data_IF_780168289796
#
_entry.id   IF_780168289796
#
_cell.length_a   1.000
_cell.length_b   1.000
_cell.length_c   1.000
_cell.angle_alpha   90.00
_cell.angle_beta   90.00
_cell.angle_gamma   90.00
#
_symmetry.space_group_name_H-M   'P 1'
#
loop_
_entity.id
_entity.type
_entity.pdbx_description
1 polymer ?
#
# COMPACT_ATOMS: atom_id res chain seq x y z
N UNK A 1 31.37 3.10 -2.87
CA UNK A 1 30.16 2.10 -2.30
C UNK A 1 29.01 2.59 -3.47
N UNK A 2 28.74 1.42 -4.04
CA UNK A 2 27.88 1.61 -4.80
C UNK A 2 26.08 1.41 -4.45
N UNK A 3 25.86 2.69 -5.13
CA UNK A 3 23.86 2.81 -5.11
C UNK A 3 23.61 2.30 -6.15
N UNK A 4 23.35 1.50 -6.03
CA UNK A 4 22.24 0.45 -7.05
C UNK A 4 20.84 0.66 -6.35
N UNK A 5 20.13 1.69 -6.36
CA UNK A 5 18.35 1.43 -6.38
C UNK A 5 17.53 2.94 -7.27
N UNK A 6 16.69 1.90 -8.09
CA UNK A 6 15.42 1.81 -8.25
C UNK A 6 14.82 3.47 -8.08
N UNK A 7 14.59 4.50 -9.17
CA UNK A 7 13.58 5.95 -8.69
C UNK A 7 14.75 6.79 -9.50
N UNK A 8 15.55 6.78 -10.02
CA UNK A 8 16.21 8.27 -10.66
C UNK A 8 17.31 7.24 -11.33
N UNK A 9 17.97 7.42 -12.73
CA UNK A 9 19.67 7.03 -13.12
C UNK A 9 20.32 7.91 -12.22
N UNK A 10 22.15 7.75 -12.70
CA UNK A 10 22.74 8.33 -11.30
C UNK A 10 22.84 9.74 -12.31
N UNK A 11 22.05 9.73 -13.37
CA UNK A 11 22.71 11.19 -14.22
C UNK A 11 21.16 11.82 -13.81
N UNK A 12 20.64 11.49 -13.70
CA UNK A 12 19.12 12.22 -13.15
C UNK A 12 19.27 12.40 -11.73
N UNK A 13 20.21 11.79 -11.09
CA UNK A 13 20.50 12.62 -9.86
C UNK A 13 21.42 13.57 -9.18
N UNK A 14 22.31 13.78 -10.77
CA UNK A 14 23.42 14.62 -10.39
C UNK A 14 22.97 16.10 -11.36
N UNK A 15 22.10 15.74 -12.17
CA UNK A 15 21.80 16.82 -12.80
C UNK A 15 20.62 17.38 -11.72
N UNK A 16 19.64 16.91 -11.01
CA UNK A 16 18.83 17.32 -10.08
C UNK A 16 19.64 17.75 -8.84
N UNK A 17 20.68 17.32 -8.75
CA UNK A 17 21.32 18.00 -7.67
C UNK A 17 22.23 19.61 -8.06
N UNK A 18 22.80 19.51 -9.01
CA UNK A 18 22.92 20.56 -9.65
C UNK A 18 21.98 21.78 -10.21
N UNK A 19 20.95 20.96 -10.48
CA UNK A 19 20.10 22.68 -10.73
C UNK A 19 19.51 22.97 -9.79
N UNK A 20 19.35 21.99 -8.33
CA UNK A 20 18.81 22.59 -7.02
C UNK A 20 20.15 22.99 -6.08
N UNK A 21 20.91 22.94 -6.18
CA UNK A 21 22.67 23.80 -5.80
C UNK A 21 22.08 25.10 -6.67
N UNK A 22 22.32 24.92 -7.52
CA UNK A 22 21.60 26.41 -8.58
C UNK A 22 20.77 26.85 -7.94
N UNK A 23 19.99 26.78 -7.74
CA UNK A 23 18.63 27.07 -6.83
C UNK A 23 19.09 27.99 -5.79
N UNK A 24 19.73 26.82 -5.20
CA UNK A 24 19.99 27.32 -3.51
C UNK A 24 21.18 28.14 -3.56
N UNK A 25 21.91 28.46 -4.41
CA UNK A 25 22.87 29.82 -4.31
C UNK A 25 22.10 30.95 -4.94
N UNK A 26 20.70 31.09 -5.62
CA UNK A 26 20.13 32.02 -5.97
C UNK A 26 19.07 32.98 -5.23
N UNK A 27 18.87 32.00 -4.05
CA UNK A 27 18.28 32.65 -3.11
C UNK A 27 18.60 32.49 -1.75
N UNK A 28 18.27 33.53 -0.93
CA UNK A 28 18.99 34.04 0.55
C UNK A 28 18.56 33.07 1.60
N UNK A 29 18.76 32.07 1.54
CA UNK A 29 18.88 30.63 2.47
C UNK A 29 19.47 30.67 3.53
N UNK A 30 19.60 30.30 5.00
CA UNK A 30 20.26 30.13 6.53
C UNK A 30 21.32 28.96 5.48
N UNK A 31 22.17 29.26 6.21
CA UNK A 31 23.56 28.95 6.22
C UNK A 31 23.20 26.86 6.07
N UNK A 32 22.01 26.93 7.53
CA UNK A 32 22.15 25.64 8.13
C UNK A 32 20.72 25.23 7.23
N UNK A 33 19.69 25.56 6.68
CA UNK A 33 18.76 24.78 5.86
C UNK A 33 19.19 24.25 4.58
N UNK A 34 20.10 24.85 3.95
CA UNK A 34 21.04 24.80 2.98
C UNK A 34 21.71 23.51 3.01
N UNK A 35 22.72 23.47 4.24
CA UNK A 35 23.40 21.96 4.71
C UNK A 35 22.56 20.92 4.98
N UNK A 36 20.98 21.09 5.83
CA UNK A 36 20.24 19.91 6.35
C UNK A 36 19.41 19.29 4.79
N UNK A 37 19.00 20.16 3.56
CA UNK A 37 18.29 20.20 2.74
C UNK A 37 19.11 19.52 1.22
N UNK A 38 20.50 19.95 1.34
CA UNK A 38 21.69 19.33 0.15
C UNK A 38 21.42 17.30 1.18
N UNK A 39 21.84 17.57 2.16
CA UNK A 39 22.03 16.54 2.88
C UNK A 39 20.77 15.29 2.22
N UNK A 40 19.64 16.29 2.58
CA UNK A 40 18.74 14.96 2.48
C UNK A 40 18.43 14.66 1.10
N UNK A 41 18.53 15.84 0.17
CA UNK A 41 18.64 15.73 -1.17
C UNK A 41 19.89 13.75 -1.42
N UNK A 42 21.17 14.60 -0.69
CA UNK A 42 22.30 13.61 -0.88
C UNK A 42 21.70 12.19 -0.47
N UNK A 43 20.67 12.10 0.86
CA UNK A 43 20.76 11.15 1.47
C UNK A 43 19.24 10.26 0.94
N UNK A 44 18.35 10.59 0.79
CA UNK A 44 16.93 10.76 0.10
C UNK A 44 17.00 9.60 -1.18
N UNK A 45 16.38 8.62 -1.02
CA UNK A 45 16.40 7.74 -2.01
C UNK A 45 15.05 7.84 -3.21
N UNK A 46 14.20 8.21 -2.38
CA UNK A 46 13.28 8.50 -3.61
C UNK A 46 12.44 9.76 -3.69
N UNK A 47 11.24 10.48 -4.86
CA UNK A 47 10.71 11.71 -4.98
C UNK A 47 9.32 11.49 -3.16
N UNK A 48 9.17 10.47 -3.33
CA UNK A 48 8.06 10.35 -2.39
C UNK A 48 8.87 10.39 -0.68
N UNK A 49 10.23 10.06 -0.81
CA UNK A 49 10.46 10.13 0.71
C UNK A 49 11.25 11.50 1.07
N UNK A 50 11.68 12.19 -0.31
CA UNK A 50 12.12 13.92 -0.10
C UNK A 50 10.70 14.55 0.18
N UNK A 51 9.51 13.87 -0.35
CA UNK A 51 8.45 15.06 -0.20
C UNK A 51 8.14 14.33 1.43
N UNK A 52 7.92 13.64 2.07
CA UNK A 52 7.70 13.56 3.64
C UNK A 52 8.41 14.07 4.47
N UNK A 53 9.95 13.90 3.89
CA UNK A 53 11.02 14.74 4.57
C UNK A 53 10.46 16.16 4.65
N UNK A 54 10.42 16.69 3.57
CA UNK A 54 9.70 17.78 3.61
C UNK A 54 8.90 18.99 4.17
N UNK A 55 7.75 18.06 4.21
CA UNK A 55 6.50 18.09 5.12
C UNK A 55 6.55 17.85 6.69
N UNK A 56 7.71 16.92 6.67
CA UNK A 56 8.10 17.05 8.19
C UNK A 56 8.54 18.11 9.30
N UNK A 57 9.47 18.49 8.21
CA UNK A 57 10.40 19.77 8.05
C UNK A 57 9.52 20.92 8.77
N UNK A 58 8.76 20.82 7.69
CA UNK A 58 7.67 22.36 7.31
C UNK A 58 7.04 22.55 8.83
N UNK A 59 5.92 21.00 8.96
CA UNK A 59 5.17 21.28 9.92
C UNK A 59 5.87 21.30 11.78
N UNK A 60 7.41 20.38 11.46
CA UNK A 60 8.57 20.46 13.07
C UNK A 60 8.71 22.55 13.61
N UNK A 61 8.96 23.02 12.24
CA UNK A 61 8.73 24.51 12.32
C UNK A 61 7.58 25.08 12.70
N UNK A 62 6.46 25.27 11.85
CA UNK A 62 5.19 25.43 12.10
C UNK A 62 4.24 25.17 12.96
N UNK A 63 4.50 24.10 13.60
CA UNK A 63 3.58 23.71 14.77
C UNK A 63 4.49 23.08 15.87
N UNK A 64 5.92 22.75 16.31
CA UNK A 64 6.69 22.78 16.78
C UNK A 64 7.55 23.68 17.56
N UNK A 65 8.30 24.53 16.62
CA UNK A 65 8.75 25.51 17.16
C UNK A 65 8.12 27.30 17.06
N UNK A 66 6.50 27.02 16.57
CA UNK A 66 5.73 28.16 16.32
C UNK A 66 6.78 29.22 15.42
N UNK A 67 7.72 28.73 14.59
CA UNK A 67 8.18 29.29 13.51
C UNK A 67 7.55 29.60 12.31
N UNK A 68 7.35 30.38 11.11
CA UNK A 68 7.37 30.42 10.29
C UNK A 68 8.22 29.90 8.83
N UNK A 69 7.38 28.79 8.47
CA UNK A 69 8.49 28.32 7.35
C UNK A 69 8.79 29.19 6.21
N UNK A 70 9.67 29.84 5.90
CA UNK A 70 9.92 30.67 5.29
C UNK A 70 10.59 30.03 3.60
N UNK A 71 11.14 29.32 3.86
CA UNK A 71 11.88 28.15 2.75
C UNK A 71 10.47 27.47 1.55
N UNK A 72 10.43 27.96 0.71
CA UNK A 72 9.67 27.49 -0.40
C UNK A 72 10.50 26.39 -1.04
N UNK A 73 11.10 25.17 -0.89
CA UNK A 73 11.83 24.48 -1.68
C UNK A 73 11.00 23.43 -2.42
N UNK A 74 11.47 23.87 -3.73
CA UNK A 74 10.83 22.90 -4.86
C UNK A 74 11.13 21.59 -4.90
N UNK A 75 9.88 20.90 -4.62
CA UNK A 75 9.24 19.68 -4.85
C UNK A 75 9.35 18.53 -6.06
N UNK A 76 10.05 17.59 -5.76
CA UNK A 76 9.93 17.06 -7.12
C UNK A 76 8.60 16.49 -7.79
N UNK A 77 8.19 16.84 -8.64
CA UNK A 77 7.27 16.12 -9.46
C UNK A 77 6.80 14.51 -9.69
N UNK A 78 5.81 13.93 -8.54
CA UNK A 78 5.73 12.89 -8.96
C UNK A 78 4.74 12.28 -10.01
N UNK A 79 5.81 11.90 -11.29
CA UNK A 79 5.20 10.91 -12.20
C UNK A 79 4.00 9.44 -11.26
N UNK A 80 3.34 9.86 -11.61
CA UNK A 80 2.23 8.60 -11.19
C UNK A 80 1.95 7.74 -12.37
N UNK A 81 2.99 6.87 -12.63
CA UNK A 81 2.75 5.44 -13.42
C UNK A 81 1.29 5.37 -13.04
N UNK A 82 0.24 4.51 -14.02
CA UNK A 82 -0.77 4.05 -14.59
C UNK A 82 -0.50 2.47 -13.45
N UNK A 83 -1.33 2.65 -12.54
CA UNK A 83 -1.33 0.79 -12.03
C UNK A 83 -1.32 -0.18 -13.06
N UNK A 84 -0.76 -1.12 -13.26
CA UNK A 84 -1.08 -2.15 -14.20
C UNK A 84 -1.96 -3.25 -13.43
N UNK A 85 -3.44 -3.28 -13.87
CA UNK A 85 -4.20 -3.69 -13.32
C UNK A 85 -4.50 -5.08 -14.12
N UNK A 86 -5.21 -6.10 -13.22
CA UNK A 86 -5.45 -7.52 -13.86
C UNK A 86 -7.08 -7.54 -14.69
N UNK A 87 -6.99 -7.77 -15.19
CA UNK A 87 -8.31 -8.51 -16.57
C UNK A 87 -9.16 -9.54 -15.61
N UNK A 88 -10.66 -9.53 -15.89
CA UNK A 88 -11.23 -10.04 -15.11
C UNK A 88 -10.86 -11.93 -15.40
N UNK A 89 -10.57 -12.11 -16.76
CA UNK A 89 -10.28 -13.85 -17.02
C UNK A 89 -8.84 -13.87 -15.91
N UNK A 90 -7.67 -12.96 -16.25
CA UNK A 90 -6.72 -13.36 -15.50
C UNK A 90 -7.20 -13.31 -13.70
N UNK A 91 -8.22 -12.78 -13.26
CA UNK A 91 -8.44 -12.88 -11.58
C UNK A 91 -9.37 -14.01 -11.57
N UNK A 92 -10.01 -14.67 -13.00
CA UNK A 92 -10.56 -15.68 -12.34
C UNK A 92 -9.96 -17.20 -12.45
N UNK A 93 -8.76 -17.33 -13.18
CA UNK A 93 -7.52 -17.92 -13.60
C UNK A 93 -6.73 -18.27 -12.51
N UNK A 94 -6.43 -17.33 -11.40
CA UNK A 94 -5.79 -17.05 -10.75
C UNK A 94 -7.01 -17.93 -9.26
N UNK A 95 -8.03 -17.67 -9.01
CA UNK A 95 -9.21 -18.01 -7.87
C UNK A 95 -9.34 -19.69 -8.37
N UNK A 96 -9.30 -19.65 -9.96
CA UNK A 96 -9.35 -21.42 -9.80
C UNK A 96 -8.38 -21.99 -9.24
N UNK A 97 -6.82 -22.07 -10.21
CA UNK A 97 -6.05 -22.40 -10.07
C UNK A 97 -5.51 -22.43 -8.45
N UNK A 98 -5.91 -21.66 -7.48
CA UNK A 98 -5.71 -22.24 -6.03
C UNK A 98 -6.54 -23.05 -4.85
N UNK A 99 -5.82 -24.02 -5.06
CA UNK A 99 -6.39 -25.42 -4.09
C UNK A 99 -7.18 -25.20 -3.27
N UNK A 100 -6.11 -24.41 -2.28
CA UNK A 100 -6.66 -24.35 -1.02
C UNK A 100 -7.98 -23.39 -0.51
N UNK A 101 -8.65 -23.94 0.18
CA UNK A 101 -10.02 -22.72 0.45
C UNK A 101 -9.85 -21.70 0.40
N UNK A 102 -9.01 -21.71 2.18
CA UNK A 102 -8.74 -20.37 2.74
C UNK A 102 -8.20 -19.08 1.76
N UNK A 103 -7.60 -19.83 0.97
CA UNK A 103 -6.37 -18.97 0.26
C UNK A 103 -7.32 -18.78 -0.96
N UNK A 104 -7.80 -19.46 -1.42
CA UNK A 104 -9.21 -18.95 -2.66
C UNK A 104 -11.01 -18.10 -2.02
N UNK A 105 -10.79 -18.05 -0.96
CA UNK A 105 -11.98 -17.33 -0.26
C UNK A 105 -11.39 -15.84 0.32
N UNK A 106 -9.69 -15.77 0.29
CA UNK A 106 -9.08 -14.62 0.56
C UNK A 106 -8.80 -13.87 -1.19
N UNK A 107 -8.51 -14.25 -2.07
CA UNK A 107 -8.99 -14.25 -3.03
C UNK A 107 -9.78 -13.54 -3.06
N UNK A 108 -11.06 -13.63 -3.36
CA UNK A 108 -12.70 -13.42 -3.25
C UNK A 108 -12.60 -12.63 -2.24
N UNK A 109 -12.16 -12.25 -1.35
CA UNK A 109 -12.29 -11.14 -0.57
C UNK A 109 -11.89 -9.98 -1.23
N UNK A 110 -10.38 -9.98 -1.57
CA UNK A 110 -9.34 -8.94 -2.33
C UNK A 110 -10.25 -9.00 -3.47
N UNK A 111 -10.90 -9.31 -4.22
CA UNK A 111 -11.16 -9.49 -5.61
C UNK A 111 -12.74 -8.45 -5.64
N UNK A 112 -13.79 -9.89 -4.80
CA UNK A 112 -15.29 -9.32 -5.02
C UNK A 112 -15.65 -8.07 -4.35
N UNK A 113 -15.52 -7.93 -3.03
CA UNK A 113 -14.98 -7.18 -1.75
C UNK A 113 -14.42 -6.19 -1.96
N UNK A 114 -13.48 -5.89 -3.06
CA UNK A 114 -12.34 -4.74 -2.81
C UNK A 114 -11.65 -4.51 -1.47
N UNK A 115 -11.66 -5.87 -0.46
CA UNK A 115 -11.19 -5.15 0.39
C UNK A 115 -9.66 -5.15 0.86
N UNK A 116 -9.12 -4.50 1.32
CA UNK A 116 -7.33 -3.65 1.34
C UNK A 116 -7.11 -4.82 2.48
N UNK A 117 -5.53 -5.10 2.18
CA UNK A 117 -4.77 -6.12 3.39
C UNK A 117 -5.45 -5.76 4.56
N UNK A 118 -4.93 -4.72 4.91
CA UNK A 118 -5.64 -4.76 6.54
C UNK A 118 -6.66 -5.11 6.68
N UNK A 119 -7.82 -4.46 6.01
CA UNK A 119 -9.33 -4.89 6.44
C UNK A 119 -9.55 -6.12 6.45
N UNK A 120 -8.96 -7.08 5.13
CA UNK A 120 -9.41 -8.39 5.02
C UNK A 120 -8.65 -9.34 5.95
N UNK A 121 -7.75 -9.33 6.21
CA UNK A 121 -6.90 -9.48 7.47
C UNK A 121 -6.84 -9.36 9.10
N UNK A 122 -8.31 -8.61 8.88
CA UNK A 122 -9.15 -7.95 10.69
C UNK A 122 -10.12 -8.33 10.09
N UNK A 123 -10.42 -8.87 9.13
CA UNK A 123 -12.10 -9.63 8.88
C UNK A 123 -12.51 -10.64 10.15
N UNK A 124 -13.68 -10.60 10.52
CA UNK A 124 -14.45 -11.06 11.82
C UNK A 124 -15.54 -11.64 11.02
N UNK A 125 -16.11 -13.67 11.50
CA UNK A 125 -17.26 -13.67 10.88
C UNK A 125 -18.27 -13.28 10.83
N UNK A 126 -18.42 -12.06 12.50
CA UNK A 126 -19.34 -11.16 13.16
C UNK A 126 -19.58 -9.92 12.25
N UNK A 127 -18.60 -9.99 11.38
CA UNK A 127 -18.70 -8.83 10.44
C UNK A 127 -19.12 -9.11 8.74
N UNK A 128 -19.93 -10.22 8.65
CA UNK A 128 -20.59 -10.63 7.28
C UNK A 128 -21.83 -11.19 7.76
N UNK A 129 -22.64 -10.21 7.35
CA UNK A 129 -24.24 -10.50 7.07
C UNK A 129 -24.54 -11.57 6.09
N UNK A 130 -24.99 -12.84 6.47
CA UNK A 130 -25.12 -13.42 4.72
C UNK A 130 -27.27 -13.21 5.08
N UNK A 131 -27.62 -12.83 5.38
CA UNK A 131 -29.64 -12.74 5.36
C UNK A 131 -28.95 -11.12 4.93
N UNK A 132 -28.58 -10.34 5.11
CA UNK A 132 -28.62 -8.93 3.98
C UNK A 132 -27.54 -8.67 2.91
N UNK A 133 -26.76 -9.97 2.97
CA UNK A 133 -25.58 -10.08 2.09
C UNK A 133 -24.98 -8.58 2.12
N UNK A 134 -24.13 -8.32 3.22
CA UNK A 134 -23.19 -6.94 3.36
C UNK A 134 -21.77 -8.08 4.19
N UNK A 135 -21.27 -6.85 4.19
CA UNK A 135 -19.80 -6.87 4.71
C UNK A 135 -19.45 -5.37 5.94
N UNK A 136 -19.85 -5.71 6.87
CA UNK A 136 -18.89 -4.74 7.69
C UNK A 136 -17.79 -4.58 7.50
N UNK A 137 -16.55 -3.37 6.90
CA UNK A 137 -15.71 -3.28 6.65
C UNK A 137 -15.50 -2.07 8.01
N UNK A 138 -14.55 -2.35 9.04
CA UNK A 138 -13.93 -1.57 10.15
C UNK A 138 -12.83 -1.44 9.63
N UNK A 139 -12.40 0.02 9.47
CA UNK A 139 -11.26 0.75 8.72
C UNK A 139 -10.32 0.91 10.07
N UNK A 140 -8.96 0.61 9.89
CA UNK A 140 -8.10 1.18 11.11
C UNK A 140 -7.39 2.14 11.24
N UNK A 141 -8.06 3.35 10.01
CA UNK A 141 -7.34 4.97 9.89
C UNK A 141 -8.89 5.64 9.34
N UNK A 142 -9.14 6.88 10.76
CA UNK A 142 -10.07 7.74 10.05
C UNK A 142 -11.27 7.37 10.38
N UNK A 143 -11.13 6.17 11.11
CA UNK A 143 -12.31 5.42 11.94
C UNK A 143 -13.97 5.97 11.14
N UNK A 144 -14.28 5.64 9.80
CA UNK A 144 -15.37 5.54 8.88
C UNK A 144 -15.75 4.22 8.88
N UNK A 145 -16.34 3.40 9.48
CA UNK A 145 -16.79 2.13 8.74
C UNK A 145 -17.74 2.15 7.10
N UNK A 146 -17.60 0.91 6.66
CA UNK A 146 -18.38 1.17 5.41
C UNK A 146 -18.95 -0.45 5.12
N UNK A 147 -20.23 -0.10 4.49
CA UNK A 147 -20.84 -1.52 4.02
C UNK A 147 -19.96 -1.64 2.49
N UNK A 148 -19.99 -2.83 2.51
CA UNK A 148 -19.92 -3.63 0.93
C UNK A 148 -20.62 -4.80 0.87
N UNK A 149 -21.60 -5.06 -0.54
CA UNK A 149 -21.98 -5.66 -0.95
C UNK A 149 -21.76 -7.02 -1.34
N UNK A 150 -22.17 -8.46 -0.61
CA UNK A 150 -21.54 -9.55 -0.66
C UNK A 150 -22.22 -10.32 -1.80
N UNK A 151 -20.92 -10.30 -2.44
CA UNK A 151 -21.19 -10.89 -3.99
C UNK A 151 -21.83 -12.36 -3.85
N UNK A 152 -22.91 -13.14 -5.02
CA UNK A 152 -23.18 -14.29 -4.87
C UNK A 152 -22.25 -15.16 -4.79
N UNK A 153 -21.23 -15.30 -5.42
CA UNK A 153 -20.34 -16.30 -5.31
C UNK A 153 -19.48 -16.83 -3.94
N UNK A 154 -19.10 -14.92 -3.99
CA UNK A 154 -18.50 -15.06 -2.35
C UNK A 154 -19.16 -15.98 -1.53
N UNK A 155 -20.45 -15.27 -1.08
CA UNK A 155 -21.52 -15.92 -0.22
C UNK A 155 -21.55 -17.60 -0.38
N UNK A 156 -21.48 -17.98 -1.76
CA UNK A 156 -21.53 -19.71 -1.56
C UNK A 156 -20.43 -20.25 -1.49
N UNK A 157 -19.66 -19.90 -1.49
CA UNK A 157 -18.23 -20.18 -1.09
C UNK A 157 -18.29 -19.98 0.74
N UNK A 158 -18.70 -19.01 1.68
CA UNK A 158 -18.67 -18.85 2.86
C UNK A 158 -19.89 -19.75 3.50
N UNK A 159 -20.47 -20.52 2.47
CA UNK A 159 -21.76 -21.11 3.28
C UNK A 159 -21.22 -22.91 3.83
N UNK A 160 -20.13 -23.06 2.93
CA UNK A 160 -19.15 -23.89 2.93
C UNK A 160 -18.65 -24.15 4.46
N UNK A 161 -18.45 -23.44 5.04
CA UNK A 161 -17.44 -22.64 6.47
C UNK A 161 -18.59 -23.16 7.92
N UNK A 162 -20.10 -22.94 7.38
CA UNK A 162 -20.81 -22.98 8.44
C UNK A 162 -20.85 -23.38 10.02
N UNK A 163 -19.71 -24.27 10.35
CA UNK A 163 -19.62 -25.26 11.67
C UNK A 163 -18.40 -24.20 12.44
N UNK A 164 -17.94 -23.64 11.36
CA UNK A 164 -16.80 -22.53 12.02
C UNK A 164 -16.57 -21.48 11.91
N UNK A 165 -17.57 -20.65 12.35
CA UNK A 165 -17.64 -18.93 12.15
C UNK A 165 -17.54 -18.17 13.57
N UNK A 166 -15.84 -18.64 14.07
CA UNK A 166 -15.67 -17.65 15.29
C UNK A 166 -13.99 -16.91 14.97
N UNK A 167 -14.48 -15.74 15.72
CA UNK A 167 -13.26 -15.07 15.23
C UNK A 167 -12.60 -14.73 14.04
N UNK A 168 -11.79 -14.60 13.58
CA UNK A 168 -10.96 -13.74 12.42
C UNK A 168 -11.15 -15.12 11.60
N UNK A 169 -11.71 -14.69 10.23
CA UNK A 169 -11.78 -15.83 9.01
C UNK A 169 -10.23 -16.07 8.63
N UNK A 170 -9.45 -15.64 8.50
CA UNK A 170 -8.56 -16.01 7.65
C UNK A 170 -6.75 -16.01 9.38
N UNK A 171 -7.18 -17.61 9.93
CA UNK A 171 -6.12 -17.91 10.47
C UNK A 171 -5.54 -18.75 10.22
N UNK A 172 -4.18 -18.93 10.48
CA UNK A 172 -2.93 -19.80 10.55
C UNK A 172 -3.33 -21.14 11.40
N UNK A 173 -2.50 -21.99 10.77
CA UNK A 173 -2.47 -23.84 11.63
C UNK A 173 -2.18 -23.62 13.19
N UNK A 174 -1.63 -22.30 13.46
CA UNK A 174 -1.05 -22.11 14.95
C UNK A 174 -2.20 -21.46 15.47
N UNK A 175 -3.50 -20.76 15.46
CA UNK A 175 -4.79 -20.28 15.05
C UNK A 175 -4.59 -18.66 15.29
N UNK A 176 -3.28 -17.87 15.34
CA UNK A 176 -3.49 -16.95 14.88
C UNK A 176 -3.69 -16.30 13.34
N UNK A 177 -4.27 -14.97 13.56
CA UNK A 177 -4.35 -14.46 11.97
C UNK A 177 -3.62 -14.61 11.21
N UNK A 178 -3.65 -14.27 9.96
CA UNK A 178 -2.08 -14.50 9.08
C UNK A 178 -1.71 -13.03 9.30
N UNK A 179 -0.50 -12.72 9.04
CA UNK A 179 0.13 -11.91 8.88
C UNK A 179 -0.02 -11.27 7.45
N UNK A 180 0.30 -9.67 7.31
CA UNK A 180 0.82 -9.14 5.91
C UNK A 180 1.26 -10.09 5.04
N UNK A 181 2.59 -10.54 5.38
CA UNK A 181 3.67 -11.54 4.77
C UNK A 181 2.94 -13.01 4.20
N UNK A 182 2.21 -13.42 4.80
CA UNK A 182 1.31 -14.68 4.56
C UNK A 182 0.54 -14.40 3.37
N UNK A 183 -0.06 -13.17 3.62
CA UNK A 183 -1.36 -12.78 2.68
C UNK A 183 -0.54 -12.21 0.81
N UNK A 184 0.33 -11.58 1.10
CA UNK A 184 1.22 -11.21 -0.08
C UNK A 184 1.81 -12.89 -0.71
N UNK A 185 1.97 -13.67 0.03
CA UNK A 185 3.06 -14.59 -0.26
C UNK A 185 1.55 -15.76 -1.48
N UNK A 186 0.26 -15.74 -0.30
CA UNK A 186 -0.25 -16.14 -1.34
C UNK A 186 -0.91 -15.79 -2.31
N UNK A 187 -1.00 -14.92 -2.67
CA UNK A 187 -1.38 -13.59 -4.01
C UNK A 187 -0.15 -13.98 -4.83
N UNK A 188 0.55 -14.03 -4.31
CA UNK A 188 2.03 -14.39 -5.53
C UNK A 188 2.46 -15.63 -5.77
N UNK A 189 1.72 -16.71 -4.58
CA UNK A 189 2.20 -18.21 -5.17
C UNK A 189 0.62 -18.32 -6.04
N UNK A 190 -0.65 -18.02 -5.53
CA UNK A 190 -1.85 -18.39 -6.57
C UNK A 190 -1.05 -17.57 -8.42
N UNK A 191 -0.74 -16.30 -8.30
CA UNK A 191 -0.47 -15.61 -9.86
C UNK A 191 0.85 -16.41 -10.49
N UNK A 192 1.87 -16.94 -9.46
CA UNK A 192 3.11 -17.78 -9.96
C UNK A 192 2.34 -19.33 -10.86
N UNK A 193 1.63 -19.59 -10.39
CA UNK A 193 0.50 -20.79 -10.91
C UNK A 193 0.03 -20.25 -12.38
N UNK A 194 -0.51 -19.20 -12.45
CA UNK A 194 -1.00 -18.80 -13.80
C UNK A 194 0.06 -18.25 -14.51
N UNK A 195 -0.27 -18.44 -15.76
CA UNK A 195 1.10 -17.61 -16.71
C UNK A 195 0.92 -15.87 -16.80
N UNK A 196 0.77 -15.77 -15.83
CA UNK A 196 0.55 -14.01 -15.57
C UNK A 196 1.75 -13.34 -15.17
N UNK A 197 2.55 -12.39 -16.45
CA UNK A 197 3.70 -11.65 -16.70
C UNK A 197 3.31 -10.67 -15.52
N UNK A 198 2.30 -10.28 -15.27
CA UNK A 198 2.27 -8.77 -14.77
C UNK A 198 2.34 -8.51 -13.57
N UNK A 199 3.26 -7.89 -12.93
CA UNK A 199 3.41 -7.68 -11.35
C UNK A 199 2.63 -7.70 -10.43
N UNK A 200 1.54 -8.46 -10.13
CA UNK A 200 0.48 -8.52 -8.76
C UNK A 200 1.15 -8.02 -7.40
N UNK A 201 0.18 -7.47 -7.17
CA UNK A 201 0.86 -6.31 -5.47
C UNK A 201 -0.62 -6.54 -5.08
N UNK A 202 -0.87 -6.49 -3.40
CA UNK A 202 -2.21 -5.83 -2.84
C UNK A 202 -1.39 -4.24 -2.16
N UNK A 203 -2.96 -3.52 -2.45
CA UNK A 203 -2.46 -2.60 -1.43
C UNK A 203 -2.52 -2.38 -0.35
N UNK A 204 -1.20 -1.87 0.28
CA UNK A 204 -1.41 -1.65 1.80
C UNK A 204 -1.86 -0.37 1.84
N UNK A 205 -2.66 -0.19 2.65
CA UNK A 205 -2.79 1.32 3.42
C UNK A 205 -3.25 0.29 5.34
#
# INVERSE_FOLDING_TARGET
>A
MVFRNKGFSLHEREAYVKQLKDELSLRKYSSQTRKSYVYIIESCKSKSTMRSFYFALKFFHENILNEKFVEIIPLPKSNHKLPIVLSRKEIKEMITVTNNINHKLLLMFLYYAGLRLNEVRNLLWTDIDLDREIIHVKIAKGDKHRIVFLHPKLRELLCYFEDNRKGFIFISQRGKRYDKRTIQQIVTNSTKKTGIDKKVTILLN
#
